data_IF_875021191997
#
_entry.id   IF_875021191997
#
_cell.length_a   1.000
_cell.length_b   1.000
_cell.length_c   1.000
_cell.angle_alpha   90.00
_cell.angle_beta   90.00
_cell.angle_gamma   90.00
#
_symmetry.space_group_name_H-M   'P 1'
#
loop_
_entity.id
_entity.type
_entity.pdbx_description
1 polymer ?
#
# COMPACT_ATOMS: atom_id res chain seq x y z
N UNK A 1 34.42 -17.34 -57.23
CA UNK A 1 35.97 -17.76 -57.17
C UNK A 1 35.59 -17.96 -55.26
N UNK A 2 36.08 -19.09 -55.06
CA UNK A 2 36.24 -19.59 -53.59
C UNK A 2 38.06 -19.06 -53.48
N UNK A 3 38.45 -19.23 -52.08
CA UNK A 3 39.81 -18.92 -51.68
C UNK A 3 40.81 -20.10 -52.16
N UNK A 4 40.31 -20.81 -52.73
CA UNK A 4 41.36 -22.50 -53.44
C UNK A 4 41.37 -22.08 -54.65
N UNK A 5 40.91 -21.13 -55.30
CA UNK A 5 41.09 -20.56 -57.08
C UNK A 5 41.48 -19.42 -57.61
N UNK A 6 41.57 -18.31 -56.57
CA UNK A 6 42.48 -17.50 -56.64
C UNK A 6 43.74 -17.13 -56.84
N UNK A 7 44.24 -16.12 -57.62
CA UNK A 7 45.64 -15.93 -57.69
C UNK A 7 46.77 -15.07 -56.79
N UNK A 8 45.70 -14.41 -55.67
CA UNK A 8 45.87 -14.11 -54.59
C UNK A 8 45.02 -14.19 -53.05
N UNK A 9 45.22 -15.72 -52.90
CA UNK A 9 43.98 -16.02 -51.82
C UNK A 9 44.53 -15.08 -50.62
N UNK A 10 45.43 -14.84 -50.18
CA UNK A 10 45.28 -13.94 -48.26
C UNK A 10 44.46 -12.70 -48.31
N UNK A 11 44.50 -12.30 -49.66
CA UNK A 11 43.46 -10.83 -50.01
C UNK A 11 42.45 -11.05 -49.65
N UNK A 12 41.79 -12.74 -50.57
CA UNK A 12 40.31 -12.71 -50.39
C UNK A 12 40.06 -13.41 -49.05
N UNK A 13 40.51 -14.20 -48.10
CA UNK A 13 40.60 -14.48 -47.39
C UNK A 13 40.56 -13.55 -46.09
N UNK A 14 41.56 -12.17 -46.27
CA UNK A 14 41.58 -11.26 -45.36
C UNK A 14 39.94 -10.17 -45.13
N UNK A 15 39.83 -10.02 -46.72
CA UNK A 15 38.22 -9.17 -46.97
C UNK A 15 36.81 -10.22 -46.36
N UNK A 16 36.90 -11.91 -46.68
CA UNK A 16 35.97 -12.76 -46.07
C UNK A 16 35.92 -12.70 -44.50
N UNK A 17 37.01 -12.78 -43.76
CA UNK A 17 37.27 -12.94 -41.88
C UNK A 17 37.16 -11.00 -41.63
N UNK A 18 37.31 -9.98 -42.44
CA UNK A 18 36.83 -8.96 -42.24
C UNK A 18 35.39 -9.01 -42.26
N UNK A 19 34.50 -9.42 -43.19
CA UNK A 19 33.04 -9.70 -43.57
C UNK A 19 32.42 -10.16 -42.04
N UNK A 20 33.25 -11.60 -42.01
CA UNK A 20 32.75 -12.31 -41.01
C UNK A 20 32.78 -11.25 -39.27
N UNK A 21 33.87 -10.94 -39.51
CA UNK A 21 34.27 -9.67 -37.77
C UNK A 21 33.14 -9.07 -38.02
N UNK A 22 32.68 -8.26 -39.09
CA UNK A 22 31.98 -6.87 -38.85
C UNK A 22 30.77 -7.86 -38.55
N UNK A 23 30.01 -8.52 -39.30
CA UNK A 23 29.14 -9.20 -38.66
C UNK A 23 28.58 -10.28 -37.52
N UNK A 24 29.99 -10.65 -37.11
CA UNK A 24 29.87 -11.03 -35.42
C UNK A 24 30.16 -9.86 -34.67
N UNK A 25 30.60 -8.67 -34.57
CA UNK A 25 30.42 -7.05 -34.29
C UNK A 25 29.42 -7.01 -34.21
N UNK A 26 28.42 -6.37 -35.12
CA UNK A 26 27.15 -6.33 -35.58
C UNK A 26 26.06 -6.70 -34.58
N UNK A 27 25.79 -8.63 -34.73
CA UNK A 27 25.36 -9.65 -33.56
C UNK A 27 25.56 -9.15 -31.94
N UNK A 28 27.13 -8.78 -31.93
CA UNK A 28 27.47 -8.35 -29.97
C UNK A 28 26.70 -7.43 -30.00
N UNK A 29 26.62 -6.42 -30.70
CA UNK A 29 26.02 -4.67 -30.46
C UNK A 29 24.45 -5.30 -30.62
N UNK A 30 23.83 -5.74 -31.45
CA UNK A 30 22.34 -5.84 -31.19
C UNK A 30 21.75 -6.86 -30.30
N UNK A 31 22.67 -7.53 -29.70
CA UNK A 31 22.51 -8.69 -28.49
C UNK A 31 22.85 -7.67 -26.97
N UNK A 32 23.62 -7.27 -27.16
CA UNK A 32 23.51 -6.05 -26.17
C UNK A 32 22.76 -5.16 -25.91
N UNK A 33 22.60 -4.46 -27.04
CA UNK A 33 21.28 -3.38 -26.78
C UNK A 33 19.60 -4.71 -26.41
N UNK A 34 19.47 -5.35 -27.07
CA UNK A 34 18.20 -6.53 -26.78
C UNK A 34 18.87 -6.29 -25.18
N UNK A 35 19.31 -7.03 -24.76
CA UNK A 35 19.61 -7.23 -23.21
C UNK A 35 19.66 -6.05 -22.58
N UNK A 36 19.94 -4.80 -22.75
CA UNK A 36 19.81 -3.10 -22.20
C UNK A 36 18.52 -3.45 -21.89
N UNK A 37 17.92 -3.45 -23.31
CA UNK A 37 15.78 -3.24 -23.24
C UNK A 37 15.14 -4.10 -22.38
N UNK A 38 15.78 -5.48 -22.61
CA UNK A 38 15.06 -6.68 -21.54
C UNK A 38 15.50 -5.92 -19.70
N UNK A 39 16.47 -5.51 -19.86
CA UNK A 39 17.00 -5.05 -18.14
C UNK A 39 16.31 -3.91 -17.66
N UNK A 40 16.05 -2.70 -18.25
CA UNK A 40 15.51 -1.53 -18.57
C UNK A 40 13.52 -1.82 -18.29
N UNK A 41 13.42 -2.66 -19.14
CA UNK A 41 11.92 -2.76 -19.14
C UNK A 41 11.25 -3.59 -17.44
N UNK A 42 12.44 -4.78 -17.12
CA UNK A 42 12.61 -5.70 -15.85
C UNK A 42 12.70 -4.80 -14.85
N UNK A 43 13.54 -3.34 -15.31
CA UNK A 43 13.29 -2.33 -13.79
C UNK A 43 11.85 -1.57 -13.82
N UNK A 44 11.61 -1.40 -14.99
CA UNK A 44 10.32 -0.21 -15.20
C UNK A 44 8.90 -1.34 -14.16
N UNK A 45 9.23 -2.68 -14.63
CA UNK A 45 8.20 -4.09 -13.59
C UNK A 45 8.55 -3.79 -12.21
N UNK A 46 9.65 -4.00 -12.16
CA UNK A 46 9.94 -4.24 -10.84
C UNK A 46 9.36 -2.58 -9.79
N UNK A 47 9.61 -1.57 -10.56
CA UNK A 47 9.43 -0.20 -9.65
C UNK A 47 7.99 -0.37 -9.61
N UNK A 48 7.28 -0.52 -10.83
CA UNK A 48 5.34 -0.57 -10.54
C UNK A 48 4.96 -1.24 -9.90
N UNK A 49 5.40 -2.37 -9.85
CA UNK A 49 5.15 -3.44 -8.99
C UNK A 49 5.33 -3.41 -7.30
N UNK A 50 6.47 -2.36 -6.75
CA UNK A 50 6.61 -1.58 -5.66
C UNK A 50 5.64 -0.52 -5.19
N UNK A 51 5.77 -0.30 -6.07
CA UNK A 51 4.60 1.45 -6.33
C UNK A 51 3.16 0.43 -5.97
N UNK A 52 2.84 -0.23 -6.48
CA UNK A 52 1.30 -1.01 -6.57
C UNK A 52 1.45 -2.00 -4.94
N UNK A 53 2.47 -2.40 -4.41
CA UNK A 53 2.68 -3.09 -2.99
C UNK A 53 2.43 -1.83 -1.88
N UNK A 54 3.23 -1.02 -2.40
CA UNK A 54 3.22 0.27 -0.95
C UNK A 54 2.02 1.18 -1.16
N UNK A 55 1.14 1.02 -2.71
CA UNK A 55 -0.20 1.54 -2.60
C UNK A 55 -1.27 0.99 -1.84
N UNK A 56 -1.01 -0.40 -1.95
CA UNK A 56 -1.61 -1.71 -1.41
C UNK A 56 -2.16 -1.55 0.08
N UNK A 57 -0.56 -1.59 0.34
CA UNK A 57 -0.48 -1.52 1.89
C UNK A 57 -0.71 -0.56 2.64
N UNK A 58 -0.90 0.56 1.84
CA UNK A 58 -1.14 1.84 2.48
C UNK A 58 -2.80 2.06 2.86
N UNK A 59 -3.50 1.44 1.45
CA UNK A 59 -5.21 1.53 1.50
C UNK A 59 -5.50 0.59 2.73
N UNK A 60 -4.39 -0.63 2.93
CA UNK A 60 -4.83 -1.74 3.68
C UNK A 60 -4.90 -0.89 5.60
N UNK A 61 -3.75 -0.22 5.18
CA UNK A 61 -3.27 0.73 6.37
C UNK A 61 -4.73 1.26 7.06
N UNK A 62 -5.55 2.46 6.09
CA UNK A 62 -5.85 3.31 6.07
C UNK A 62 -7.61 2.88 6.28
N UNK A 63 -7.92 1.64 5.66
CA UNK A 63 -9.40 0.85 6.15
C UNK A 63 -9.33 0.38 7.51
N UNK A 64 -8.31 -0.38 8.00
CA UNK A 64 -8.02 -0.55 9.47
C UNK A 64 -8.11 0.74 10.15
N UNK A 65 -7.38 1.85 10.27
CA UNK A 65 -7.76 3.09 10.61
C UNK A 65 -9.22 3.23 10.77
N UNK A 66 -9.96 3.21 9.37
CA UNK A 66 -11.18 3.71 9.94
C UNK A 66 -11.97 3.06 10.43
N UNK A 67 -11.41 1.60 10.59
CA UNK A 67 -12.78 0.37 11.44
C UNK A 67 -12.86 0.58 13.03
N UNK A 68 -10.99 1.66 13.44
CA UNK A 68 -10.76 1.64 14.69
C UNK A 68 -11.81 2.65 14.95
N UNK A 69 -11.79 3.70 13.81
CA UNK A 69 -12.65 5.33 14.14
C UNK A 69 -14.13 5.02 13.89
N UNK A 70 -14.61 4.16 13.44
CA UNK A 70 -16.04 3.58 13.70
C UNK A 70 -15.78 3.21 15.12
N UNK A 71 -15.08 2.55 15.54
CA UNK A 71 -15.51 1.74 16.56
C UNK A 71 -15.69 2.50 17.58
N UNK A 72 -14.56 3.78 17.87
CA UNK A 72 -13.89 4.60 19.04
C UNK A 72 -15.39 5.50 19.12
N UNK A 73 -15.91 5.96 17.71
CA UNK A 73 -17.29 6.89 18.12
C UNK A 73 -18.48 6.19 18.53
N UNK A 74 -18.60 4.68 18.34
CA UNK A 74 -19.37 3.99 18.91
C UNK A 74 -19.11 3.92 20.54
N UNK A 75 -17.95 3.52 20.86
CA UNK A 75 -17.69 3.56 22.58
C UNK A 75 -17.89 4.62 22.64
N UNK A 76 -17.58 6.08 22.48
CA UNK A 76 -18.00 7.83 22.62
C UNK A 76 -19.49 7.45 22.98
N UNK A 77 -20.42 7.23 21.98
CA UNK A 77 -21.66 7.38 21.85
C UNK A 77 -22.27 6.33 22.93
N UNK A 78 -21.87 5.17 23.12
CA UNK A 78 -22.31 4.65 24.46
C UNK A 78 -21.69 5.00 25.75
N UNK A 79 -20.96 5.93 26.06
CA UNK A 79 -20.16 6.32 27.11
C UNK A 79 -20.90 7.80 27.39
N UNK A 80 -21.55 8.59 26.23
CA UNK A 80 -22.36 9.78 26.78
C UNK A 80 -23.67 9.26 27.22
N UNK A 81 -24.50 7.70 26.55
CA UNK A 81 -25.64 7.29 27.09
C UNK A 81 -25.34 7.18 28.44
N UNK A 82 -24.05 6.39 29.16
CA UNK A 82 -24.27 6.42 30.03
C UNK A 82 -23.95 7.40 31.08
N UNK A 83 -23.29 8.77 30.84
CA UNK A 83 -22.91 9.71 31.51
C UNK A 83 -24.06 10.86 31.37
N UNK A 84 -25.31 10.43 30.32
CA UNK A 84 -26.59 10.57 30.72
C UNK A 84 -28.16 10.33 31.60
N UNK A 85 -27.44 8.88 31.31
CA UNK A 85 -28.59 8.18 32.72
C UNK A 85 -28.07 7.85 33.93
N UNK A 86 -26.73 8.42 34.18
CA UNK A 86 -26.35 8.40 35.70
C UNK A 86 -26.63 10.27 35.73
N UNK A 87 -26.18 11.19 35.34
CA UNK A 87 -26.93 12.25 35.28
C UNK A 87 -28.33 12.86 36.12
N UNK A 88 -29.08 12.02 34.90
CA UNK A 88 -30.36 11.98 35.47
C UNK A 88 -30.52 10.68 36.57
N UNK A 89 -30.08 9.93 37.13
CA UNK A 89 -30.28 9.32 38.40
C UNK A 89 -29.88 10.12 39.56
N UNK A 90 -28.79 10.89 39.69
CA UNK A 90 -28.47 11.63 40.49
C UNK A 90 -29.32 13.05 40.58
N UNK A 91 -29.81 13.68 39.45
CA UNK A 91 -30.70 14.68 39.51
C UNK A 91 -31.90 14.10 40.04
N UNK A 92 -32.41 12.84 40.10
CA UNK A 92 -33.32 12.19 40.63
C UNK A 92 -33.32 12.25 42.33
N UNK A 93 -32.35 11.44 42.36
CA UNK A 93 -31.64 11.56 43.86
C UNK A 93 -31.72 13.11 44.61
N UNK A 94 -31.10 13.99 43.95
CA UNK A 94 -30.96 15.11 44.58
C UNK A 94 -32.49 15.94 44.45
N UNK A 95 -33.47 15.52 43.85
CA UNK A 95 -34.86 16.20 43.95
C UNK A 95 -35.41 15.43 45.13
N UNK A 96 -35.32 14.30 45.30
CA UNK A 96 -35.83 13.28 46.33
C UNK A 96 -35.09 13.90 47.77
N UNK A 97 -34.62 14.13 47.42
CA UNK A 97 -33.36 14.79 48.92
C UNK A 97 -33.32 16.71 49.22
N UNK A 98 -34.25 17.35 48.59
CA UNK A 98 -34.49 18.74 48.36
C UNK A 98 -36.29 18.46 49.07
N UNK A 99 -36.69 17.53 48.22
CA UNK A 99 -38.37 17.41 48.70
C UNK A 99 -38.72 17.19 49.98
N UNK A 100 -37.81 15.92 50.72
CA UNK A 100 -37.47 15.53 51.85
C UNK A 100 -37.30 16.65 52.93
N UNK A 101 -36.24 17.58 52.54
CA UNK A 101 -35.14 18.51 53.20
C UNK A 101 -36.22 19.77 53.79
N UNK A 102 -37.12 20.09 52.02
CA UNK A 102 -38.48 20.72 51.92
C UNK A 102 -39.70 20.32 53.14
N UNK A 103 -39.59 19.21 53.46
CA UNK A 103 -41.33 18.86 53.67
C UNK A 103 -42.12 18.33 52.88
N UNK A 104 -42.01 18.47 51.78
CA UNK A 104 -42.59 18.16 50.84
C UNK A 104 -43.04 16.57 50.14
N UNK A 105 -41.88 16.14 50.31
CA UNK A 105 -42.39 14.39 50.70
C UNK A 105 -42.34 13.97 51.68
N UNK A 106 -42.89 13.60 52.38
CA UNK A 106 -42.91 12.38 53.85
C UNK A 106 -42.13 10.86 53.13
N UNK A 107 -41.47 10.53 54.18
CA UNK A 107 -41.36 9.11 53.97
C UNK A 107 -42.61 8.83 54.72
N UNK A 108 -43.89 7.92 54.24
CA UNK A 108 -44.60 7.29 54.82
C UNK A 108 -43.79 5.93 56.02
N UNK A 109 -43.93 6.18 57.24
CA UNK A 109 -43.57 5.16 58.21
C UNK A 109 -44.55 3.98 57.87
N UNK A 110 -44.30 3.30 57.45
CA UNK A 110 -44.20 2.22 57.01
C UNK A 110 -44.55 1.23 58.76
N UNK A 111 -45.69 1.03 59.00
CA UNK A 111 -45.89 0.46 60.58
C UNK A 111 -45.67 -1.29 59.75
#
# INVERSE_FOLDING_TARGET
MTIFTSRNPAGQAAMELGLMSVGIASLIQDCNEAGMRAVEEGRERRAAYQYACDLNAAKGRADELGRIAIQAVRHVAALEEEVRRLRNAVKQRQRMIDGLKSGRISLGESA
#
